data_IF_714127170411
#
_entry.id   IF_714127170411
#
_cell.length_a   1.000
_cell.length_b   1.000
_cell.length_c   1.000
_cell.angle_alpha   90.00
_cell.angle_beta   90.00
_cell.angle_gamma   90.00
#
_symmetry.space_group_name_H-M   'P 1'
#
loop_
_entity.id
_entity.type
_entity.pdbx_description
1 polymer ?
#
# COMPACT_ATOMS: atom_id res chain seq x y z
N UNK A 1 -14.15 -42.74 -3.48
CA UNK A 1 -13.32 -42.60 -5.00
C UNK A 1 -13.56 -40.89 -4.76
N UNK A 2 -13.74 -39.89 -4.84
CA UNK A 2 -13.25 -38.74 -5.37
C UNK A 2 -12.74 -37.66 -5.76
N UNK A 3 -13.02 -37.56 -7.26
CA UNK A 3 -12.33 -36.51 -7.60
C UNK A 3 -13.25 -35.42 -8.08
N UNK A 4 -13.06 -34.58 -7.15
CA UNK A 4 -14.30 -33.10 -7.89
C UNK A 4 -13.14 -32.24 -8.32
N UNK A 5 -13.90 -31.72 -9.42
CA UNK A 5 -13.76 -31.12 -10.88
C UNK A 5 -12.94 -29.39 -9.88
N UNK A 6 -11.79 -29.56 -9.58
CA UNK A 6 -11.35 -27.54 -9.50
C UNK A 6 -10.87 -26.86 -10.61
N UNK A 7 -11.33 -27.10 -11.98
CA UNK A 7 -11.13 -26.02 -12.99
C UNK A 7 -12.47 -24.76 -13.29
N UNK A 8 -13.20 -24.17 -12.26
CA UNK A 8 -14.13 -23.66 -12.44
C UNK A 8 -13.78 -22.50 -11.84
N UNK A 9 -12.86 -22.04 -10.94
CA UNK A 9 -12.73 -21.12 -9.70
C UNK A 9 -11.49 -20.16 -9.89
N UNK A 10 -11.19 -20.22 -11.37
CA UNK A 10 -10.13 -18.99 -12.28
C UNK A 10 -10.16 -17.85 -12.78
N UNK A 11 -11.82 -18.23 -13.25
CA UNK A 11 -12.18 -17.45 -14.38
C UNK A 11 -12.62 -16.26 -13.83
N UNK A 12 -12.39 -15.61 -12.65
CA UNK A 12 -13.93 -14.35 -12.88
C UNK A 12 -13.05 -13.29 -11.28
N UNK A 13 -11.56 -13.32 -11.81
CA UNK A 13 -11.66 -11.84 -10.90
C UNK A 13 -10.69 -10.97 -11.83
N UNK A 14 -10.53 -11.19 -12.84
CA UNK A 14 -10.04 -9.95 -13.82
C UNK A 14 -10.74 -9.23 -14.79
N UNK A 15 -11.51 -8.95 -14.27
CA UNK A 15 -12.87 -8.17 -14.65
C UNK A 15 -13.16 -7.25 -14.21
N UNK A 16 -12.64 -6.62 -12.77
CA UNK A 16 -13.38 -5.84 -12.26
C UNK A 16 -12.04 -4.74 -11.66
N UNK A 17 -10.97 -4.84 -12.26
CA UNK A 17 -10.13 -3.48 -12.04
C UNK A 17 -10.10 -1.87 -12.87
N UNK A 18 -10.88 -2.54 -14.30
CA UNK A 18 -10.98 -1.11 -15.57
C UNK A 18 -12.04 -0.16 -15.02
N UNK A 19 -13.34 -1.02 -14.32
CA UNK A 19 -13.98 0.42 -13.75
C UNK A 19 -13.48 0.97 -13.15
N UNK A 20 -12.83 0.95 -12.35
CA UNK A 20 -12.47 1.94 -11.34
C UNK A 20 -11.44 3.12 -11.77
N UNK A 21 -10.88 3.06 -12.73
CA UNK A 21 -10.12 4.01 -13.40
C UNK A 21 -11.40 4.52 -14.49
N UNK A 22 -12.01 4.21 -14.87
CA UNK A 22 -13.09 5.33 -15.62
C UNK A 22 -14.07 5.44 -14.94
N UNK A 23 -13.96 5.82 -13.71
CA UNK A 23 -15.12 6.66 -12.80
C UNK A 23 -14.36 8.14 -12.84
N UNK A 24 -13.49 8.19 -12.55
CA UNK A 24 -12.52 9.35 -11.96
C UNK A 24 -12.46 10.37 -12.84
N UNK A 25 -13.07 10.24 -14.52
CA UNK A 25 -12.75 11.41 -15.65
C UNK A 25 -13.87 11.67 -16.67
N UNK A 26 -15.45 11.27 -15.32
CA UNK A 26 -16.67 11.63 -16.65
C UNK A 26 -17.04 12.70 -15.59
N UNK A 27 -17.82 14.02 -16.05
CA UNK A 27 -18.96 15.14 -15.86
C UNK A 27 -17.76 15.90 -14.75
N UNK A 28 -17.32 16.75 -15.20
CA UNK A 28 -17.42 18.50 -14.68
C UNK A 28 -19.10 18.93 -14.96
N UNK A 29 -19.74 19.70 -14.27
CA UNK A 29 -21.33 20.03 -14.39
C UNK A 29 -21.96 19.46 -13.97
N UNK A 30 -22.65 19.60 -12.70
CA UNK A 30 -23.82 20.16 -11.69
C UNK A 30 -24.06 20.13 -10.72
N UNK A 31 -24.71 20.85 -9.81
CA UNK A 31 -24.80 20.86 -8.44
C UNK A 31 -25.29 19.35 -7.42
N UNK A 32 -25.26 19.76 -6.09
CA UNK A 32 -25.53 18.58 -5.57
C UNK A 32 -27.06 18.01 -5.16
N UNK A 33 -27.44 16.75 -5.38
CA UNK A 33 -29.04 16.51 -4.87
C UNK A 33 -28.79 15.57 -3.99
N UNK A 34 -29.26 15.73 -2.56
CA UNK A 34 -29.48 15.38 -0.98
C UNK A 34 -30.27 13.96 -1.32
N UNK A 35 -29.27 12.91 -0.99
CA UNK A 35 -30.21 11.83 -0.88
C UNK A 35 -29.97 10.85 0.90
N UNK A 36 -30.72 10.35 1.34
CA UNK A 36 -31.15 10.31 2.77
C UNK A 36 -30.39 9.22 3.15
N UNK A 37 -29.49 9.61 4.42
CA UNK A 37 -28.76 8.31 4.98
C UNK A 37 -30.18 7.35 5.44
N UNK A 38 -30.43 5.64 5.32
CA UNK A 38 -31.00 4.88 5.87
C UNK A 38 -30.54 4.47 7.64
N UNK A 39 -31.69 4.85 8.18
CA UNK A 39 -31.59 4.48 9.53
C UNK A 39 -31.18 2.89 9.46
N UNK A 40 -29.81 2.41 10.50
CA UNK A 40 -29.78 0.81 10.84
C UNK A 40 -30.04 0.94 12.43
N UNK A 41 -31.08 0.42 12.90
CA UNK A 41 -31.31 -0.01 14.13
C UNK A 41 -31.16 -0.99 15.34
N UNK A 42 -30.18 -0.82 15.96
CA UNK A 42 -29.67 -1.71 16.31
C UNK A 42 -30.60 -2.21 17.72
N UNK A 43 -30.48 -3.65 17.35
CA UNK A 43 -31.28 -4.73 18.25
C UNK A 43 -30.20 -5.40 19.77
N UNK A 44 -30.90 -4.11 20.38
CA UNK A 44 -30.48 -4.69 22.01
C UNK A 44 -30.50 -6.30 22.25
N UNK A 45 -30.45 -6.93 23.25
CA UNK A 45 -30.52 -8.13 23.70
C UNK A 45 -29.91 -8.21 25.42
N UNK A 46 -30.35 -8.33 25.94
CA UNK A 46 -30.38 -7.89 27.63
C UNK A 46 -29.54 -8.31 28.64
N UNK A 47 -29.69 -7.43 29.32
CA UNK A 47 -28.34 -7.70 30.75
C UNK A 47 -29.05 -8.48 31.53
N UNK A 48 -28.80 -9.79 32.27
CA UNK A 48 -29.12 -10.01 33.61
C UNK A 48 -27.86 -10.07 34.67
N UNK A 49 -28.54 -9.34 35.35
CA UNK A 49 -27.90 -9.30 36.75
C UNK A 49 -27.81 -11.00 38.18
N UNK A 50 -26.48 -10.46 38.19
CA UNK A 50 -26.33 -10.78 39.25
C UNK A 50 -24.85 -10.77 40.49
N UNK A 51 -24.99 -10.00 41.15
CA UNK A 51 -23.80 -9.77 42.54
C UNK A 51 -24.68 -10.56 43.31
N UNK A 52 -23.79 -11.96 43.66
CA UNK A 52 -24.09 -12.33 45.22
C UNK A 52 -22.87 -12.56 46.02
N UNK A 53 -22.41 -11.12 46.87
CA UNK A 53 -21.82 -11.06 48.15
C UNK A 53 -21.65 -13.08 48.83
N UNK A 54 -20.69 -13.47 48.73
CA UNK A 54 -20.07 -13.81 49.54
C UNK A 54 -18.69 -13.14 50.42
N UNK A 55 -18.52 -13.45 51.78
CA UNK A 55 -17.89 -12.75 52.76
C UNK A 55 -17.04 -13.23 53.50
N UNK A 56 -15.78 -13.68 53.25
CA UNK A 56 -14.94 -14.30 53.73
C UNK A 56 -13.36 -13.03 53.84
N UNK A 57 -12.92 -12.54 55.19
CA UNK A 57 -11.68 -12.15 55.85
C UNK A 57 -10.95 -13.00 56.04
N UNK A 58 -9.70 -13.57 55.29
CA UNK A 58 -7.98 -13.53 55.30
C UNK A 58 -7.52 -14.44 54.09
N UNK A 59 -6.81 -14.01 53.26
CA UNK A 59 -5.54 -14.20 52.96
C UNK A 59 -4.72 -12.97 52.38
N UNK A 60 -3.72 -12.66 53.04
CA UNK A 60 -2.84 -11.73 52.50
C UNK A 60 -1.58 -12.01 51.43
N UNK A 61 -1.20 -11.09 50.86
CA UNK A 61 0.09 -11.81 49.53
C UNK A 61 -0.12 -12.40 48.76
N UNK A 62 -0.41 -11.82 47.70
CA UNK A 62 0.51 -11.91 46.25
C UNK A 62 0.21 -10.55 45.29
N UNK A 63 1.23 -9.39 44.94
CA UNK A 63 1.43 -8.76 44.49
C UNK A 63 1.58 -9.30 42.57
N UNK A 64 0.75 -9.55 41.78
CA UNK A 64 0.68 -9.61 40.54
C UNK A 64 0.38 -8.25 39.86
N UNK A 65 1.44 -8.02 39.76
CA UNK A 65 1.60 -6.75 38.44
C UNK A 65 1.22 -7.70 36.88
N UNK A 66 0.09 -7.07 36.91
CA UNK A 66 -0.19 -7.18 35.45
C UNK A 66 0.24 -6.39 34.94
N UNK A 67 1.77 -6.85 34.30
CA UNK A 67 2.36 -6.83 33.35
C UNK A 67 1.78 -6.30 31.87
N UNK A 68 1.16 -5.44 31.12
CA UNK A 68 0.38 -5.09 30.00
C UNK A 68 0.91 -5.78 28.96
N UNK A 69 0.43 -7.05 28.34
CA UNK A 69 0.94 -7.80 27.73
C UNK A 69 1.05 -6.56 25.93
N UNK A 70 2.38 -6.45 26.01
CA UNK A 70 2.79 -6.18 24.75
C UNK A 70 1.69 -6.82 23.72
N UNK A 71 1.12 -5.80 22.87
CA UNK A 71 -0.10 -5.61 21.43
C UNK A 71 0.75 -6.64 20.50
N UNK A 72 0.11 -7.56 20.30
CA UNK A 72 0.94 -8.23 19.03
C UNK A 72 1.14 -7.06 18.22
N UNK A 73 2.90 -7.14 18.11
CA UNK A 73 3.60 -6.72 16.96
C UNK A 73 3.02 -7.06 15.69
N UNK A 74 1.76 -7.06 14.63
CA UNK A 74 1.60 -7.00 13.50
C UNK A 74 3.35 -6.81 12.97
N UNK A 75 3.98 -7.50 12.72
CA UNK A 75 5.06 -7.16 11.79
C UNK A 75 4.49 -7.53 10.16
N UNK A 76 4.57 -6.22 9.99
CA UNK A 76 4.40 -5.67 8.62
C UNK A 76 5.40 -6.22 7.58
N UNK A 77 5.38 -7.59 7.53
CA UNK A 77 5.93 -7.81 6.57
C UNK A 77 4.54 -7.96 5.12
N UNK A 78 4.48 -6.82 4.35
CA UNK A 78 3.82 -6.42 3.28
C UNK A 78 4.12 -6.56 2.01
N UNK A 79 4.98 -7.19 2.34
CA UNK A 79 5.85 -7.43 1.01
C UNK A 79 5.29 -8.21 -0.18
N UNK A 80 3.86 -8.43 -0.05
CA UNK A 80 3.34 -8.74 -1.17
C UNK A 80 2.51 -8.30 -1.77
N UNK A 81 2.01 -6.88 -2.03
CA UNK A 81 0.94 -5.97 -2.45
C UNK A 81 2.03 -5.61 -3.45
N UNK A 82 3.13 -4.33 -3.43
CA UNK A 82 3.81 -4.01 -4.77
C UNK A 82 4.22 -5.02 -5.58
N UNK A 83 4.87 -6.33 -5.11
CA UNK A 83 5.38 -7.17 -6.05
C UNK A 83 4.60 -7.48 -6.68
N UNK A 84 3.22 -8.02 -6.71
CA UNK A 84 2.44 -8.46 -7.20
C UNK A 84 1.68 -7.92 -8.20
N UNK A 85 2.07 -6.65 -7.92
CA UNK A 85 1.94 -5.29 -8.99
C UNK A 85 2.49 -5.48 -10.01
N UNK A 86 3.91 -5.28 -9.91
CA UNK A 86 5.27 -5.37 -10.47
C UNK A 86 4.78 -6.63 -11.35
N UNK A 87 4.67 -7.44 -11.14
CA UNK A 87 4.39 -8.85 -12.15
C UNK A 87 3.34 -8.63 -12.58
N UNK A 88 2.52 -8.55 -11.97
CA UNK A 88 1.03 -8.47 -13.12
C UNK A 88 1.84 -6.94 -14.63
N UNK A 89 1.91 -5.83 -13.80
CA UNK A 89 2.75 -4.68 -15.00
C UNK A 89 3.52 -5.57 -16.39
N UNK A 90 4.57 -6.54 -15.87
CA UNK A 90 5.49 -7.19 -16.62
C UNK A 90 4.51 -8.12 -17.73
N UNK A 91 3.55 -8.32 -17.14
CA UNK A 91 2.65 -9.24 -18.13
C UNK A 91 2.15 -8.62 -19.44
N UNK A 92 2.26 -7.03 -19.22
CA UNK A 92 1.40 -6.58 -20.83
C UNK A 92 2.41 -6.39 -21.46
N UNK A 93 1.54 -6.80 -22.78
CA UNK A 93 2.24 -6.51 -24.48
C UNK A 93 2.76 -4.68 -24.99
N UNK A 94 1.67 -4.26 -24.39
CA UNK A 94 1.54 -2.57 -24.55
C UNK A 94 2.83 -2.31 -23.88
N UNK A 95 4.10 -1.83 -24.56
CA UNK A 95 5.08 -1.31 -23.94
C UNK A 95 5.19 0.37 -22.95
N UNK A 96 4.00 1.28 -24.00
CA UNK A 96 3.86 2.20 -23.48
C UNK A 96 2.60 1.86 -22.16
N UNK A 97 2.47 0.90 -21.97
CA UNK A 97 1.23 0.74 -20.73
C UNK A 97 1.42 0.17 -19.82
N UNK A 98 2.61 -1.31 -20.07
CA UNK A 98 3.41 -1.50 -19.60
C UNK A 98 4.46 -0.61 -18.09
N UNK A 99 4.64 0.46 -19.11
CA UNK A 99 5.78 1.81 -18.61
C UNK A 99 4.92 2.77 -17.64
N UNK A 100 3.90 2.63 -18.53
CA UNK A 100 3.07 3.67 -17.38
C UNK A 100 2.48 3.07 -15.93
N UNK A 101 2.23 1.59 -16.23
CA UNK A 101 1.60 1.11 -14.91
C UNK A 101 3.05 1.28 -14.20
N UNK A 102 4.08 0.47 -14.34
CA UNK A 102 5.31 0.44 -13.80
C UNK A 102 5.73 1.92 -13.11
N UNK A 103 5.47 2.98 -13.61
CA UNK A 103 5.55 4.09 -12.98
C UNK A 103 4.53 4.84 -12.13
N UNK A 104 3.61 4.35 -12.01
CA UNK A 104 2.34 4.54 -11.26
C UNK A 104 2.60 3.90 -9.60
N UNK A 105 3.34 2.46 -10.23
CA UNK A 105 3.67 1.46 -8.90
C UNK A 105 4.69 1.94 -8.22
N UNK A 106 5.47 2.39 -9.18
CA UNK A 106 6.92 2.93 -8.40
C UNK A 106 6.57 4.12 -7.09
N UNK A 107 5.59 5.17 -7.84
CA UNK A 107 5.41 6.39 -6.92
C UNK A 107 4.57 6.21 -5.92
N UNK A 108 3.61 4.93 -5.97
CA UNK A 108 3.02 4.25 -5.11
C UNK A 108 3.61 4.08 -3.67
N UNK A 109 4.61 3.10 -4.10
CA UNK A 109 5.81 2.41 -3.35
C UNK A 109 6.85 3.43 -2.41
N UNK A 110 7.07 4.37 -3.10
CA UNK A 110 7.76 5.51 -2.73
C UNK A 110 6.85 6.31 -1.65
N UNK A 111 5.40 6.62 -1.83
CA UNK A 111 4.68 7.19 -1.09
C UNK A 111 4.47 6.20 0.15
N UNK A 112 4.39 5.16 0.35
CA UNK A 112 4.28 4.08 1.01
C UNK A 112 5.90 3.63 2.05
N UNK A 113 6.68 4.35 1.51
CA UNK A 113 8.26 4.27 1.79
C UNK A 113 8.66 3.01 1.43
N UNK A 114 7.97 2.42 0.66
CA UNK A 114 8.52 0.70 0.23
C UNK A 114 9.57 0.94 -0.74
N UNK A 115 10.82 1.65 -0.45
CA UNK A 115 11.62 1.91 -1.82
C UNK A 115 12.13 0.99 -2.53
N UNK A 116 12.49 -0.22 -1.82
CA UNK A 116 13.16 -1.42 -2.72
C UNK A 116 11.81 -1.73 -3.87
N UNK A 117 10.90 -2.14 -3.50
CA UNK A 117 9.49 -2.39 -4.41
C UNK A 117 9.55 -0.97 -5.28
N UNK A 118 9.66 0.03 -4.84
CA UNK A 118 9.28 1.29 -5.77
C UNK A 118 10.81 1.43 -6.86
N UNK A 119 12.04 0.84 -6.24
CA UNK A 119 13.05 1.11 -7.02
C UNK A 119 12.83 -0.23 -8.10
N UNK A 120 12.81 -1.51 -7.64
CA UNK A 120 12.31 -2.60 -8.81
C UNK A 120 11.36 -2.40 -9.53
N UNK A 121 10.56 -1.60 -9.29
CA UNK A 121 9.46 -0.93 -10.66
C UNK A 121 9.81 -0.39 -11.35
N UNK A 122 10.83 0.67 -10.87
CA UNK A 122 11.22 2.09 -11.87
C UNK A 122 12.30 0.72 -12.74
N UNK A 123 12.94 0.26 -12.07
CA UNK A 123 14.67 -0.43 -13.11
C UNK A 123 13.93 -1.03 -14.42
N UNK A 124 12.44 -1.96 -14.28
CA UNK A 124 11.61 -2.58 -15.05
C UNK A 124 10.96 -1.49 -16.31
N UNK A 125 11.25 -0.24 -15.89
CA UNK A 125 10.69 0.52 -16.81
C UNK A 125 11.54 0.67 -18.16
N UNK A 126 11.51 0.53 -18.95
CA UNK A 126 12.18 0.51 -20.58
C UNK A 126 12.08 1.46 -21.60
N UNK A 127 11.45 2.79 -20.99
CA UNK A 127 11.20 4.19 -21.45
C UNK A 127 12.64 4.90 -20.75
N UNK A 128 13.31 5.71 -21.13
CA UNK A 128 14.25 6.17 -20.38
C UNK A 128 13.97 7.17 -19.47
N UNK A 129 13.36 8.11 -20.53
CA UNK A 129 12.48 9.17 -19.67
C UNK A 129 11.84 8.94 -18.46
N UNK A 130 10.47 7.87 -18.76
CA UNK A 130 9.65 7.37 -17.74
C UNK A 130 11.13 6.90 -16.76
N UNK A 131 11.87 6.07 -16.95
CA UNK A 131 12.27 5.04 -15.90
C UNK A 131 13.41 6.37 -14.53
N UNK A 132 13.43 7.96 -15.57
CA UNK A 132 14.70 8.31 -14.66
C UNK A 132 13.61 10.00 -13.94
N UNK A 133 12.38 9.99 -14.37
CA UNK A 133 10.99 10.55 -13.79
C UNK A 133 10.87 9.41 -12.64
N UNK A 134 10.53 8.29 -12.43
CA UNK A 134 10.22 7.58 -11.83
C UNK A 134 11.58 7.37 -10.42
N UNK A 135 12.85 7.10 -11.15
CA UNK A 135 14.04 6.99 -10.24
C UNK A 135 14.46 8.48 -9.55
N UNK A 136 13.90 9.55 -9.85
CA UNK A 136 13.67 11.15 -9.70
C UNK A 136 12.65 11.78 -8.46
N UNK A 137 11.59 10.95 -9.04
CA UNK A 137 10.33 11.19 -7.65
C UNK A 137 10.73 10.26 -6.72
N UNK A 138 11.24 9.07 -7.16
CA UNK A 138 11.70 8.50 -5.38
C UNK A 138 12.75 8.69 -4.68
N UNK A 139 13.79 9.17 -5.57
CA UNK A 139 14.61 9.81 -4.61
C UNK A 139 14.92 10.81 -4.20
N UNK A 140 13.35 11.92 -4.55
CA UNK A 140 12.84 13.20 -3.68
C UNK A 140 11.91 12.92 -2.71
N UNK A 141 11.44 11.43 -2.48
CA UNK A 141 10.55 11.22 -1.57
C UNK A 141 11.74 10.11 -0.58
N UNK A 142 12.72 9.75 -0.98
CA UNK A 142 13.50 9.38 0.44
C UNK A 142 14.17 10.45 0.88
N UNK A 143 14.94 11.15 0.11
CA UNK A 143 15.27 13.04 0.61
C UNK A 143 14.48 13.23 1.67
N UNK A 144 13.22 13.33 1.12
CA UNK A 144 12.29 14.30 2.06
C UNK A 144 12.35 12.91 3.23
N UNK A 145 11.99 12.16 3.57
CA UNK A 145 12.16 10.68 4.24
C UNK A 145 13.28 10.66 5.26
N UNK A 146 14.74 11.54 4.57
CA UNK A 146 16.09 11.58 5.28
C UNK A 146 16.80 10.22 4.92
N UNK A 147 16.21 9.88 4.21
CA UNK A 147 16.71 7.99 3.52
C UNK A 147 18.35 8.59 2.05
N UNK A 148 18.75 9.37 2.91
CA UNK A 148 19.87 9.84 1.85
C UNK A 148 20.36 8.96 0.90
N UNK A 149 20.87 8.01 1.35
CA UNK A 149 21.39 6.58 0.84
C UNK A 149 20.41 5.79 -0.47
N UNK A 150 19.63 5.65 -0.60
CA UNK A 150 18.16 5.34 -1.17
C UNK A 150 18.21 6.44 -1.84
N UNK A 151 18.08 7.48 -1.93
CA UNK A 151 17.59 8.75 -2.91
C UNK A 151 19.37 8.41 -3.77
N UNK A 152 20.31 8.90 -3.14
CA UNK A 152 21.30 8.60 -4.20
C UNK A 152 21.70 7.26 -4.60
N UNK A 153 21.26 5.89 -3.96
CA UNK A 153 21.04 5.09 -5.26
C UNK A 153 20.10 5.18 -6.47
N UNK A 154 18.65 5.56 -5.75
CA UNK A 154 17.95 5.95 -6.94
C UNK A 154 18.54 6.81 -8.17
N UNK A 155 19.19 8.05 -8.24
CA UNK A 155 19.69 8.78 -9.30
C UNK A 155 21.00 8.21 -9.76
N UNK A 156 21.74 7.36 -8.72
CA UNK A 156 22.52 6.17 -9.94
C UNK A 156 22.40 5.39 -10.86
N UNK A 157 21.05 5.29 -11.02
CA UNK A 157 20.18 4.46 -11.75
C UNK A 157 19.35 4.92 -12.42
N UNK A 158 19.12 6.15 -12.75
CA UNK A 158 18.96 7.14 -13.97
C UNK A 158 20.02 6.97 -15.03
N UNK A 159 19.55 7.19 -16.31
CA UNK A 159 20.22 7.03 -17.57
C UNK A 159 20.87 8.37 -18.18
N UNK A 160 20.16 9.04 -18.15
CA UNK A 160 19.96 10.61 -18.39
C UNK A 160 21.04 11.24 -17.64
N UNK A 161 22.03 11.74 -18.25
CA UNK A 161 23.06 12.49 -17.13
C UNK A 161 22.59 14.09 -16.61
N UNK A 162 21.48 14.37 -17.44
CA UNK A 162 21.21 16.25 -16.66
C UNK A 162 19.94 15.82 -15.78
N UNK A 163 19.01 14.63 -16.15
CA UNK A 163 18.15 14.30 -14.89
C UNK A 163 18.77 13.98 -13.75
N UNK A 164 20.01 12.85 -13.58
CA UNK A 164 21.11 13.04 -12.82
C UNK A 164 21.50 13.38 -12.49
N UNK A 165 22.28 14.53 -12.61
CA UNK A 165 23.44 15.37 -12.13
C UNK A 165 22.26 16.47 -11.59
N UNK A 166 21.49 16.86 -11.97
CA UNK A 166 20.23 17.78 -11.17
C UNK A 166 19.56 16.92 -9.60
N UNK A 167 19.15 15.71 -9.89
CA UNK A 167 18.87 15.26 -8.64
C UNK A 167 19.83 14.91 -7.52
N UNK A 168 21.25 14.85 -8.09
CA UNK A 168 22.24 14.55 -7.23
C UNK A 168 22.49 15.78 -6.76
N UNK A 169 22.48 17.02 -7.80
CA UNK A 169 22.64 18.23 -6.77
C UNK A 169 21.87 19.01 -6.26
N UNK A 170 20.02 18.33 -5.97
CA UNK A 170 19.56 18.31 -5.07
C UNK A 170 19.81 17.70 -3.63
N UNK A 171 20.12 16.31 -3.92
CA UNK A 171 20.52 15.71 -2.79
C UNK A 171 21.84 16.68 -2.26
N UNK A 172 23.02 17.01 -2.78
CA UNK A 172 24.18 17.44 -2.06
C UNK A 172 23.71 18.83 -1.27
N UNK A 173 22.55 19.60 -1.77
CA UNK A 173 22.28 20.68 -0.97
C UNK A 173 21.39 20.61 0.40
N UNK A 174 21.02 19.10 0.38
CA UNK A 174 20.35 18.85 1.71
C UNK A 174 21.35 17.72 2.48
#
# INVERSE_FOLDING_TARGET
MSILNKSAAVATIIGTFIAAVALIYQLSDDEPSVVQVAHVTVESLPSSSNNQLDSNPNTVAASNSVSKAPLPQVTSQSTGGFESRIEAAMLMNVYSNKSQALQGISRDASDAGEYNSAIRAAREIEIYSSKDEALAYIARKALVAGKKNIAIEAAKLMEIYSNKDAVLSEIAAK
#
